data_IF_324410555457
#
_entry.id   IF_324410555457
#
_cell.length_a   1.000
_cell.length_b   1.000
_cell.length_c   1.000
_cell.angle_alpha   90.00
_cell.angle_beta   90.00
_cell.angle_gamma   90.00
#
_symmetry.space_group_name_H-M   'P 1'
#
loop_
_entity.id
_entity.type
_entity.pdbx_description
1 polymer ?
#
# COMPACT_ATOMS: atom_id res chain seq x y z
N UNK A 1 -51.20 -30.22 -25.54
CA UNK A 1 -50.25 -31.33 -24.98
C UNK A 1 -48.89 -30.82 -24.86
N UNK A 2 -48.38 -29.77 -24.38
CA UNK A 2 -47.35 -28.81 -24.16
C UNK A 2 -46.13 -29.58 -24.16
N UNK A 3 -44.98 -29.72 -25.03
CA UNK A 3 -43.47 -29.83 -24.63
C UNK A 3 -42.52 -28.89 -23.68
N UNK A 4 -42.37 -29.31 -22.56
CA UNK A 4 -41.12 -28.35 -22.26
C UNK A 4 -41.28 -28.53 -20.95
N UNK A 5 -39.86 -29.87 -21.25
CA UNK A 5 -38.67 -30.07 -19.94
C UNK A 5 -37.50 -29.77 -20.36
N UNK A 6 -37.16 -28.58 -20.48
CA UNK A 6 -36.01 -27.58 -20.49
C UNK A 6 -35.24 -28.48 -18.85
N UNK A 7 -34.47 -29.33 -19.17
CA UNK A 7 -33.39 -29.74 -18.03
C UNK A 7 -32.60 -28.02 -17.88
N UNK A 8 -32.83 -27.85 -16.57
CA UNK A 8 -31.78 -27.17 -15.69
C UNK A 8 -30.46 -27.81 -15.82
N UNK A 9 -29.79 -27.60 -16.82
CA UNK A 9 -28.12 -27.82 -16.85
C UNK A 9 -27.31 -27.68 -15.20
N UNK A 10 -27.06 -28.39 -14.76
CA UNK A 10 -26.36 -28.14 -13.00
C UNK A 10 -25.47 -27.10 -13.34
N UNK A 11 -24.90 -25.93 -13.17
CA UNK A 11 -24.32 -24.98 -13.56
C UNK A 11 -22.51 -25.96 -12.96
N UNK A 12 -21.83 -26.55 -13.43
CA UNK A 12 -20.48 -27.29 -13.26
C UNK A 12 -19.58 -26.21 -13.12
N UNK A 13 -19.13 -25.41 -11.55
CA UNK A 13 -17.80 -24.79 -11.24
C UNK A 13 -16.68 -25.42 -11.85
N UNK A 14 -15.76 -24.97 -12.34
CA UNK A 14 -13.73 -25.37 -12.23
C UNK A 14 -13.36 -23.92 -11.60
N UNK A 15 -12.17 -24.43 -10.73
CA UNK A 15 -10.77 -23.59 -10.58
C UNK A 15 -10.06 -24.18 -11.01
N UNK A 16 -9.05 -23.10 -11.39
CA UNK A 16 -7.96 -23.12 -12.10
C UNK A 16 -6.85 -21.76 -11.78
N UNK A 17 -5.41 -21.91 -12.87
CA UNK A 17 -4.76 -20.80 -12.52
C UNK A 17 -5.15 -20.37 -14.15
N UNK A 18 -4.64 -19.03 -14.26
CA UNK A 18 -5.05 -17.68 -15.11
C UNK A 18 -4.30 -18.47 -16.47
N UNK A 19 -4.77 -18.49 -17.58
CA UNK A 19 -4.42 -18.48 -19.00
C UNK A 19 -4.66 -17.06 -19.66
N UNK A 20 -3.43 -16.96 -20.61
CA UNK A 20 -3.49 -15.28 -21.46
C UNK A 20 -4.81 -15.15 -22.18
N UNK A 21 -5.39 -16.18 -22.45
CA UNK A 21 -7.34 -16.17 -22.70
C UNK A 21 -8.00 -15.13 -21.76
N UNK A 22 -7.74 -15.79 -20.75
CA UNK A 22 -8.96 -15.28 -20.17
C UNK A 22 -8.86 -13.38 -19.51
N UNK A 23 -7.20 -13.03 -20.12
CA UNK A 23 -7.54 -11.36 -19.95
C UNK A 23 -8.24 -10.63 -20.33
N UNK A 24 -8.60 -10.55 -21.50
CA UNK A 24 -10.02 -9.55 -21.72
C UNK A 24 -11.06 -10.20 -20.71
N UNK A 25 -11.18 -11.22 -20.51
CA UNK A 25 -12.88 -11.46 -19.88
C UNK A 25 -12.54 -10.88 -18.01
N UNK A 26 -11.50 -11.11 -17.80
CA UNK A 26 -10.96 -9.97 -16.44
C UNK A 26 -11.05 -8.66 -16.95
N UNK A 27 -10.34 -8.08 -18.08
CA UNK A 27 -10.54 -6.58 -18.07
C UNK A 27 -11.91 -6.09 -18.18
N UNK A 28 -12.82 -6.77 -18.99
CA UNK A 28 -14.47 -6.59 -19.55
C UNK A 28 -14.82 -6.58 -18.05
N UNK A 29 -14.64 -7.53 -17.19
CA UNK A 29 -15.64 -7.44 -15.97
C UNK A 29 -15.37 -7.12 -14.25
N UNK A 30 -14.00 -6.65 -14.67
CA UNK A 30 -13.38 -5.63 -13.39
C UNK A 30 -14.05 -4.59 -13.94
N UNK A 31 -13.68 -3.62 -15.16
CA UNK A 31 -14.76 -2.36 -15.49
C UNK A 31 -16.19 -2.83 -15.22
N UNK A 32 -17.02 -3.27 -15.51
CA UNK A 32 -18.01 -3.62 -15.17
C UNK A 32 -18.76 -3.61 -13.67
N UNK A 33 -17.31 -3.85 -12.87
CA UNK A 33 -17.88 -3.80 -11.32
C UNK A 33 -16.92 -2.44 -10.54
N UNK A 34 -15.70 -1.98 -11.09
CA UNK A 34 -15.11 -1.31 -10.52
C UNK A 34 -14.76 0.08 -11.57
N UNK A 35 -13.92 0.32 -12.21
CA UNK A 35 -13.50 0.91 -13.27
C UNK A 35 -12.71 0.18 -14.53
N UNK A 36 -12.74 0.83 -15.35
CA UNK A 36 -12.36 0.39 -16.92
C UNK A 36 -11.24 -0.04 -16.73
N UNK A 37 -9.60 -0.77 -17.09
CA UNK A 37 -8.76 -0.94 -17.36
C UNK A 37 -8.43 -1.35 -18.40
N UNK A 38 -6.96 -1.09 -18.93
CA UNK A 38 -6.21 -1.35 -19.78
C UNK A 38 -5.68 -2.48 -19.99
N UNK A 39 -4.86 -3.46 -20.85
CA UNK A 39 -3.81 -4.20 -20.73
C UNK A 39 -2.46 -3.80 -19.90
N UNK A 40 -2.35 -2.65 -20.04
CA UNK A 40 -0.88 -2.22 -19.77
C UNK A 40 -1.26 -2.07 -18.09
N UNK A 41 -1.82 -1.73 -17.44
CA UNK A 41 -2.62 -1.71 -16.39
C UNK A 41 -2.64 -3.07 -15.55
N UNK A 42 -3.02 -3.97 -16.21
CA UNK A 42 -2.96 -5.68 -15.84
C UNK A 42 -1.58 -5.85 -15.50
N UNK A 43 -1.14 -5.67 -16.99
CA UNK A 43 0.38 -6.30 -16.70
C UNK A 43 1.23 -5.83 -15.62
N UNK A 44 1.45 -4.69 -15.58
CA UNK A 44 1.89 -3.62 -14.30
C UNK A 44 1.49 -4.51 -13.23
N UNK A 45 0.56 -4.87 -12.72
CA UNK A 45 -0.13 -5.05 -11.56
C UNK A 45 -0.15 -6.33 -11.21
N UNK A 46 0.05 -7.48 -12.58
CA UNK A 46 0.14 -9.33 -12.14
C UNK A 46 0.88 -9.75 -12.59
N UNK A 47 1.84 -8.92 -13.41
CA UNK A 47 3.60 -9.32 -14.19
C UNK A 47 4.14 -9.08 -13.09
N UNK A 48 4.06 -9.68 -11.71
CA UNK A 48 5.38 -9.13 -10.68
C UNK A 48 7.09 -9.83 -11.52
N UNK A 49 8.12 -8.91 -11.27
CA UNK A 49 9.38 -9.86 -11.54
C UNK A 49 10.01 -10.80 -11.01
N UNK A 50 9.31 -11.51 -9.67
CA UNK A 50 9.77 -12.23 -9.05
C UNK A 50 9.05 -13.86 -8.86
N UNK A 51 8.36 -13.35 -9.87
CA UNK A 51 7.29 -14.71 -10.09
C UNK A 51 7.19 -14.92 -11.79
N UNK A 52 7.40 -16.00 -12.14
CA UNK A 52 7.22 -15.81 -13.58
C UNK A 52 5.75 -15.95 -14.21
N UNK A 53 4.67 -17.09 -13.45
CA UNK A 53 3.56 -17.08 -13.45
C UNK A 53 2.40 -15.72 -12.64
N UNK A 54 1.60 -15.43 -13.03
CA UNK A 54 0.74 -14.85 -12.58
C UNK A 54 -0.41 -15.43 -11.73
N UNK A 55 -0.20 -15.48 -10.46
CA UNK A 55 -0.67 -15.73 -9.23
C UNK A 55 -2.16 -15.20 -9.13
N UNK A 56 -3.12 -15.93 -10.72
CA UNK A 56 -4.59 -15.55 -10.33
C UNK A 56 -5.45 -16.76 -10.23
N UNK A 57 -6.34 -16.96 -9.57
CA UNK A 57 -6.82 -18.21 -9.82
C UNK A 57 -8.33 -17.60 -10.13
N UNK A 58 -8.57 -18.91 -11.63
CA UNK A 58 -10.10 -18.45 -12.31
C UNK A 58 -11.27 -19.17 -11.75
N UNK A 59 -12.20 -19.14 -11.09
CA UNK A 59 -13.33 -19.61 -11.51
C UNK A 59 -14.03 -19.76 -12.95
N UNK A 60 -14.51 -21.22 -13.25
CA UNK A 60 -15.35 -21.10 -14.60
C UNK A 60 -16.25 -21.64 -14.45
N UNK A 61 -17.68 -21.75 -15.24
CA UNK A 61 -18.64 -22.08 -15.15
C UNK A 61 -18.93 -22.66 -16.93
N UNK A 62 -18.98 -24.01 -16.84
CA UNK A 62 -19.19 -24.29 -18.31
C UNK A 62 -18.21 -23.89 -19.29
N UNK A 63 -17.17 -23.84 -18.82
CA UNK A 63 -15.72 -23.70 -19.32
C UNK A 63 -15.41 -22.14 -19.33
N UNK A 64 -16.21 -21.39 -19.35
CA UNK A 64 -16.08 -19.96 -19.51
C UNK A 64 -15.58 -18.90 -17.98
N UNK A 65 -15.12 -17.93 -18.14
CA UNK A 65 -14.34 -17.48 -16.79
C UNK A 65 -15.65 -16.62 -16.07
N UNK A 66 -15.70 -16.88 -14.65
CA UNK A 66 -16.89 -16.19 -14.18
C UNK A 66 -16.55 -15.23 -12.95
N UNK A 67 -15.23 -15.37 -12.44
CA UNK A 67 -14.16 -14.77 -11.38
C UNK A 67 -13.23 -15.11 -11.40
N UNK A 68 -12.24 -14.29 -10.93
CA UNK A 68 -10.98 -14.46 -10.69
C UNK A 68 -10.88 -13.71 -9.19
N UNK A 69 -9.54 -14.42 -8.85
CA UNK A 69 -8.74 -13.88 -7.47
C UNK A 69 -7.33 -13.91 -7.58
N UNK A 70 -7.03 -12.44 -8.54
CA UNK A 70 -5.81 -12.06 -8.44
C UNK A 70 -4.77 -11.66 -7.28
N UNK A 71 -3.91 -11.85 -7.29
CA UNK A 71 -2.69 -11.18 -6.62
C UNK A 71 -1.55 -10.84 -6.83
N UNK A 72 -1.00 -9.78 -6.31
CA UNK A 72 -0.11 -8.94 -6.44
C UNK A 72 1.21 -9.76 -6.11
N UNK A 73 2.34 -9.61 -6.27
CA UNK A 73 3.41 -10.65 -6.07
C UNK A 73 4.86 -9.77 -5.58
N UNK A 74 4.98 -9.90 -3.81
CA UNK A 74 6.12 -8.98 -3.21
C UNK A 74 7.23 -10.18 -2.92
N UNK A 75 8.18 -9.69 -3.00
CA UNK A 75 9.62 -10.22 -2.70
C UNK A 75 9.67 -9.59 -0.56
N UNK A 76 9.20 -10.38 0.29
CA UNK A 76 9.20 -10.41 1.62
C UNK A 76 10.86 -10.87 1.97
N UNK A 77 11.25 -9.48 3.15
CA UNK A 77 12.49 -10.28 3.90
C UNK A 77 11.84 -10.36 5.10
N UNK A 78 12.54 -11.26 5.96
CA UNK A 78 12.24 -11.29 7.84
C UNK A 78 13.92 -12.27 8.19
N UNK A 79 14.48 -11.48 8.98
CA UNK A 79 15.92 -11.78 9.38
C UNK A 79 16.65 -12.42 8.51
N UNK A 80 17.16 -11.10 7.27
CA UNK A 80 17.73 -11.54 6.46
C UNK A 80 17.51 -12.44 5.15
N UNK A 81 17.05 -13.21 5.48
CA UNK A 81 16.40 -13.99 4.15
C UNK A 81 14.85 -13.87 3.62
N UNK A 82 14.80 -14.23 2.94
CA UNK A 82 14.08 -13.78 1.36
C UNK A 82 13.08 -14.62 1.37
N UNK A 83 11.91 -14.90 0.85
CA UNK A 83 10.51 -15.46 0.54
C UNK A 83 9.94 -14.24 -0.46
N UNK A 84 8.93 -15.32 -0.64
CA UNK A 84 7.69 -14.20 -1.77
C UNK A 84 6.27 -14.50 -0.40
N UNK A 85 5.51 -12.86 -0.79
CA UNK A 85 4.53 -12.89 -0.30
C UNK A 85 3.12 -12.41 -1.26
N UNK A 86 1.64 -12.86 -1.62
CA UNK A 86 0.89 -13.04 -2.26
C UNK A 86 0.12 -11.58 -1.19
N UNK A 87 -0.51 -10.88 -2.38
CA UNK A 87 -1.32 -9.75 -1.85
C UNK A 87 -2.40 -10.22 -2.55
N UNK A 88 -3.60 -10.57 -2.27
CA UNK A 88 -5.24 -10.11 -3.05
C UNK A 88 -4.93 -8.87 -3.31
N UNK A 89 -5.10 -8.67 -4.61
CA UNK A 89 -5.98 -7.11 -4.93
C UNK A 89 -6.60 -7.34 -6.09
N UNK A 90 -7.95 -7.09 -6.45
CA UNK A 90 -8.86 -6.82 -7.19
C UNK A 90 -9.65 -8.17 -7.60
N UNK A 91 -9.94 -8.87 -6.37
CA UNK A 91 -11.33 -9.76 -6.59
C UNK A 91 -12.35 -9.67 -7.08
N UNK A 92 -12.84 -10.49 -8.46
CA UNK A 92 -13.93 -10.02 -9.32
C UNK A 92 -14.66 -11.59 -9.26
N UNK A 93 -16.07 -11.16 -9.14
CA UNK A 93 -16.88 -11.95 -9.68
C UNK A 93 -18.28 -11.61 -10.24
N UNK A 94 -18.39 -12.47 -11.17
CA UNK A 94 -19.90 -12.02 -11.96
C UNK A 94 -20.84 -11.80 -11.52
N UNK A 95 -21.62 -11.02 -11.17
CA UNK A 95 -22.82 -10.72 -10.59
C UNK A 95 -23.91 -11.66 -10.46
N UNK A 96 -24.01 -12.49 -11.89
CA UNK A 96 -24.78 -13.43 -11.85
C UNK A 96 -24.35 -14.94 -11.25
N UNK A 97 -23.08 -15.64 -10.73
CA UNK A 97 -22.61 -16.06 -9.82
C UNK A 97 -22.31 -16.06 -8.50
N UNK A 98 -22.45 -14.94 -7.88
CA UNK A 98 -22.44 -14.37 -6.69
C UNK A 98 -22.91 -15.41 -5.91
N UNK A 99 -22.66 -15.12 -4.28
CA UNK A 99 -23.33 -16.05 -3.70
C UNK A 99 -23.88 -17.91 -3.89
N UNK A 100 -22.72 -18.72 -4.71
CA UNK A 100 -22.53 -19.73 -4.88
C UNK A 100 -21.09 -20.03 -3.77
N UNK A 101 -20.30 -19.82 -3.43
CA UNK A 101 -19.35 -19.92 -2.50
C UNK A 101 -17.49 -19.97 -3.39
N UNK A 102 -18.28 -19.32 -4.84
CA UNK A 102 -16.63 -19.14 -5.32
C UNK A 102 -15.54 -18.36 -4.92
N UNK A 103 -15.64 -17.37 -4.07
CA UNK A 103 -14.94 -16.84 -3.06
C UNK A 103 -13.70 -18.14 -2.15
N UNK A 104 -14.80 -18.41 -2.06
CA UNK A 104 -13.65 -19.52 -0.71
C UNK A 104 -12.95 -20.92 -1.63
N UNK A 105 -13.85 -21.22 -3.07
CA UNK A 105 -12.97 -21.67 -3.95
C UNK A 105 -11.83 -21.42 -4.52
N UNK A 106 -12.23 -20.31 -4.99
CA UNK A 106 -10.71 -19.48 -5.72
C UNK A 106 -9.12 -19.38 -4.74
N UNK A 107 -9.83 -18.69 -3.37
CA UNK A 107 -8.85 -18.98 -2.56
C UNK A 107 -8.54 -19.77 -1.83
N UNK A 108 -9.14 -20.90 -1.81
CA UNK A 108 -8.58 -22.64 -1.47
C UNK A 108 -7.70 -22.80 -2.26
N UNK A 109 -7.85 -22.67 -3.67
CA UNK A 109 -7.14 -23.41 -4.66
C UNK A 109 -6.11 -22.61 -4.47
N UNK A 110 -5.89 -21.37 -4.42
CA UNK A 110 -4.82 -20.33 -4.36
C UNK A 110 -4.07 -21.04 -3.53
N UNK A 111 -4.43 -21.00 -2.31
CA UNK A 111 -3.75 -21.68 -0.75
C UNK A 111 -2.97 -23.05 -1.14
N UNK A 112 -3.46 -23.84 -1.75
CA UNK A 112 -2.94 -25.13 -2.42
C UNK A 112 -1.92 -25.03 -3.05
N UNK A 113 -2.48 -24.36 -4.38
CA UNK A 113 -1.25 -24.36 -5.34
C UNK A 113 0.05 -23.28 -5.26
N UNK A 114 0.18 -22.61 -4.14
CA UNK A 114 1.27 -22.17 -3.42
C UNK A 114 1.72 -22.67 -1.96
N UNK A 115 1.16 -23.44 -2.01
CA UNK A 115 1.72 -24.44 -0.59
C UNK A 115 2.76 -25.51 -0.77
N UNK A 116 3.85 -24.76 -0.16
CA UNK A 116 4.84 -25.71 -0.40
C UNK A 116 6.57 -25.19 -1.76
N UNK A 117 5.13 -23.53 -2.06
CA UNK A 117 6.45 -23.01 -2.99
C UNK A 117 6.76 -21.80 -2.25
N UNK A 118 7.61 -20.93 -2.74
CA UNK A 118 8.40 -20.14 -2.57
C UNK A 118 7.44 -18.85 -1.62
N UNK A 119 6.66 -18.99 -1.90
CA UNK A 119 5.61 -17.89 -1.46
C UNK A 119 4.79 -18.28 0.52
N UNK A 120 4.94 -17.69 1.48
CA UNK A 120 5.22 -17.79 2.47
C UNK A 120 4.04 -17.68 3.48
N UNK A 121 3.42 -16.23 3.33
CA UNK A 121 2.62 -15.00 3.38
C UNK A 121 1.77 -14.68 2.79
N UNK A 122 0.65 -14.25 2.86
CA UNK A 122 -0.40 -13.42 2.47
C UNK A 122 -0.51 -12.62 3.34
N UNK A 123 -0.88 -11.36 2.44
CA UNK A 123 -1.01 -9.91 3.56
C UNK A 123 -2.24 -8.94 2.75
N UNK A 124 -2.73 -8.59 3.43
CA UNK A 124 -3.50 -7.75 2.75
C UNK A 124 -4.18 -6.28 3.27
N UNK A 125 -4.46 -5.34 3.35
CA UNK A 125 -5.14 -4.08 3.44
C UNK A 125 -6.40 -3.87 3.30
N UNK A 126 -7.56 -4.65 4.09
CA UNK A 126 -8.65 -5.15 3.50
C UNK A 126 -9.37 -3.53 3.89
N UNK A 127 -10.71 -3.53 3.45
CA UNK A 127 -11.76 -2.43 3.67
C UNK A 127 -12.78 -3.01 4.94
N UNK A 128 -13.59 -2.51 5.66
CA UNK A 128 -14.85 -2.80 6.75
C UNK A 128 -15.42 -3.93 6.16
N UNK A 129 -15.53 -3.90 4.44
CA UNK A 129 -16.16 -4.44 3.90
C UNK A 129 -16.21 -5.97 4.08
N UNK A 130 -14.59 -5.88 3.20
CA UNK A 130 -14.32 -7.47 3.22
C UNK A 130 -13.41 -8.36 4.11
N UNK A 131 -13.44 -7.50 5.48
CA UNK A 131 -12.69 -8.05 6.61
C UNK A 131 -13.19 -9.38 7.32
N UNK A 132 -14.78 -9.40 7.46
CA UNK A 132 -15.47 -10.32 8.00
C UNK A 132 -15.25 -11.57 6.57
N UNK A 133 -15.57 -11.53 6.06
CA UNK A 133 -14.83 -12.72 4.72
C UNK A 133 -13.74 -13.31 4.75
N UNK A 134 -12.71 -12.38 4.94
CA UNK A 134 -11.31 -12.78 5.43
C UNK A 134 -11.05 -13.73 6.28
N UNK A 135 -11.41 -13.23 7.60
CA UNK A 135 -11.41 -14.02 8.58
C UNK A 135 -12.13 -15.24 8.64
N UNK A 136 -13.26 -15.49 8.31
CA UNK A 136 -13.58 -17.12 7.59
C UNK A 136 -12.41 -17.61 6.57
N UNK A 137 -11.59 -17.14 6.27
CA UNK A 137 -10.87 -17.79 5.62
C UNK A 137 -9.69 -17.96 6.46
N UNK A 138 -8.98 -17.64 7.72
CA UNK A 138 -8.29 -18.04 8.34
C UNK A 138 -7.27 -16.53 8.69
N UNK A 139 -7.56 -16.02 7.57
CA UNK A 139 -6.66 -14.27 7.93
C UNK A 139 -6.77 -13.68 9.51
N UNK A 140 -5.65 -12.94 10.17
CA UNK A 140 -5.92 -12.35 11.12
C UNK A 140 -5.32 -11.09 10.96
N UNK A 141 -6.15 -10.26 11.35
CA UNK A 141 -5.96 -8.53 11.97
C UNK A 141 -4.17 -8.59 12.77
N UNK A 142 -3.57 -7.96 11.94
CA UNK A 142 -2.14 -8.21 12.52
C UNK A 142 -2.18 -6.69 13.79
N UNK A 143 -2.16 -5.55 12.83
CA UNK A 143 -1.88 -4.05 12.99
C UNK A 143 -2.62 -3.15 12.64
N UNK A 144 -2.84 -2.06 13.57
CA UNK A 144 -3.58 -0.80 12.50
C UNK A 144 -2.05 0.06 12.69
N UNK A 145 -2.18 0.37 11.11
CA UNK A 145 -0.89 1.40 10.86
C UNK A 145 -0.90 2.62 11.56
N UNK A 146 -0.14 3.71 12.02
CA UNK A 146 0.02 5.05 12.58
C UNK A 146 0.23 5.54 11.52
N UNK A 147 0.28 6.52 11.15
CA UNK A 147 0.18 7.38 10.25
C UNK A 147 0.47 8.68 10.29
N UNK A 148 1.61 9.45 10.02
CA UNK A 148 1.71 11.29 10.30
C UNK A 148 0.98 11.83 9.42
N UNK A 149 0.60 12.91 9.63
CA UNK A 149 -0.31 13.84 8.67
C UNK A 149 0.82 15.18 9.62
N UNK A 150 1.15 16.12 8.14
CA UNK A 150 1.59 17.60 8.53
C UNK A 150 0.67 17.92 7.43
N UNK A 151 -0.23 18.97 8.04
CA UNK A 151 -1.33 19.64 8.22
C UNK A 151 -0.96 20.74 7.67
N UNK A 152 -1.02 21.15 6.32
CA UNK A 152 -1.38 22.13 5.33
C UNK A 152 -2.21 23.22 5.54
N UNK A 153 -3.16 22.96 5.08
CA UNK A 153 -4.75 23.74 4.88
C UNK A 153 -5.80 22.81 5.88
N UNK A 154 -5.43 23.47 7.06
CA UNK A 154 -6.24 23.37 8.32
C UNK A 154 -7.88 23.36 7.79
N UNK A 155 -8.42 24.62 7.31
CA UNK A 155 -9.27 24.80 6.96
C UNK A 155 -10.34 23.52 6.21
N UNK A 156 -9.61 23.27 5.31
CA UNK A 156 -9.78 22.10 3.89
C UNK A 156 -10.24 20.79 5.05
N UNK A 157 -9.74 20.88 6.09
CA UNK A 157 -10.39 19.43 6.61
C UNK A 157 -11.37 19.55 7.53
N UNK A 158 -11.69 20.90 7.73
CA UNK A 158 -13.01 20.87 8.46
C UNK A 158 -14.30 21.10 7.31
N UNK A 159 -13.95 21.72 6.00
CA UNK A 159 -14.93 21.64 4.83
C UNK A 159 -15.17 20.31 4.68
N UNK A 160 -13.97 19.74 4.62
CA UNK A 160 -13.99 18.26 4.34
C UNK A 160 -14.56 17.41 5.06
N UNK A 161 -15.31 17.64 6.42
CA UNK A 161 -16.01 17.64 7.63
C UNK A 161 -17.65 18.06 7.46
N UNK A 162 -17.71 19.27 6.86
CA UNK A 162 -19.19 19.57 6.47
C UNK A 162 -18.48 21.11 7.78
N UNK A 163 -17.85 21.24 8.32
CA UNK A 163 -17.90 22.44 9.25
C UNK A 163 -17.27 23.62 7.98
N UNK A 164 -17.74 24.43 8.86
CA UNK A 164 -16.87 25.91 8.76
C UNK A 164 -17.02 27.05 9.49
N UNK A 165 -15.57 27.73 9.98
CA UNK A 165 -15.45 28.85 11.48
C UNK A 165 -15.87 30.21 10.68
N UNK A 166 -16.22 30.51 9.33
CA UNK A 166 -16.45 32.16 8.38
C UNK A 166 -14.93 32.30 8.60
N UNK A 167 -14.79 33.45 7.84
CA UNK A 167 -13.43 34.03 7.00
C UNK A 167 -12.11 34.15 7.96
N UNK A 168 -13.20 34.79 9.70
CA UNK A 168 -11.88 35.34 10.80
C UNK A 168 -11.62 33.71 11.46
N UNK A 169 -12.10 32.60 11.50
CA UNK A 169 -12.03 31.82 12.19
C UNK A 169 -10.71 30.93 11.06
N UNK A 170 -11.58 30.61 9.55
CA UNK A 170 -10.40 30.46 8.84
C UNK A 170 -8.80 30.94 9.13
N UNK A 171 -9.05 32.37 8.89
CA UNK A 171 -7.27 32.85 8.81
C UNK A 171 -6.79 32.57 10.49
N UNK A 172 -7.60 32.70 11.15
CA UNK A 172 -6.67 32.09 12.62
C UNK A 172 -6.46 30.99 12.59
N UNK A 173 -7.25 29.96 12.48
CA UNK A 173 -6.45 28.78 11.60
C UNK A 173 -5.45 28.18 10.99
N UNK A 174 -5.59 29.02 10.14
CA UNK A 174 -3.85 28.82 9.11
C UNK A 174 -2.81 29.21 9.81
N UNK A 175 -3.35 31.24 10.93
CA UNK A 175 -2.29 31.67 11.16
C UNK A 175 -1.40 30.16 12.17
N UNK A 176 -2.30 29.53 13.02
CA UNK A 176 -2.03 28.88 13.99
C UNK A 176 -1.24 27.37 13.53
N UNK A 177 -2.01 27.00 12.16
CA UNK A 177 -0.69 26.11 11.28
C UNK A 177 0.55 26.56 11.17
N UNK A 178 0.24 27.56 10.39
CA UNK A 178 1.81 28.61 10.03
C UNK A 178 3.07 28.59 11.55
N UNK A 179 2.31 28.84 12.19
CA UNK A 179 3.19 29.09 14.29
C UNK A 179 3.73 28.01 14.26
N UNK A 180 2.93 26.96 14.26
CA UNK A 180 2.83 25.14 14.77
C UNK A 180 3.70 24.63 14.01
N UNK A 181 4.17 24.88 12.38
CA UNK A 181 5.07 24.04 11.24
C UNK A 181 6.65 25.22 12.21
N UNK A 182 6.20 26.90 11.84
CA UNK A 182 7.92 27.20 12.44
C UNK A 182 8.29 26.96 13.61
N UNK A 183 7.54 26.26 14.77
CA UNK A 183 8.13 26.17 15.75
C UNK A 183 8.80 25.07 15.93
N UNK A 184 8.07 24.10 15.41
CA UNK A 184 8.25 22.51 15.05
C UNK A 184 9.89 23.04 13.92
N UNK A 185 9.96 23.62 12.99
CA UNK A 185 11.71 24.20 12.72
C UNK A 185 12.45 24.48 13.49
N UNK A 186 12.32 24.94 14.86
CA UNK A 186 13.79 25.47 15.59
C UNK A 186 14.05 24.88 16.07
N UNK A 187 13.40 23.40 16.15
CA UNK A 187 14.35 22.19 17.18
C UNK A 187 15.20 21.44 16.17
N UNK A 188 15.57 21.50 15.03
CA UNK A 188 16.31 21.02 14.24
C UNK A 188 17.56 21.85 13.99
N UNK A 189 18.76 20.65 13.63
CA UNK A 189 19.87 20.31 13.51
C UNK A 189 20.17 21.53 12.19
N UNK A 190 21.35 21.98 12.18
CA UNK A 190 22.00 23.04 11.26
C UNK A 190 22.41 21.52 9.88
N UNK A 191 22.12 21.43 8.80
CA UNK A 191 22.43 20.88 8.02
C UNK A 191 23.12 21.76 6.84
N UNK A 192 24.11 22.56 7.19
CA UNK A 192 25.09 23.25 5.90
C UNK A 192 25.95 21.75 5.23
N UNK A 193 25.39 22.03 4.29
CA UNK A 193 25.96 20.78 2.94
C UNK A 193 24.82 19.92 2.45
N UNK A 194 23.82 19.71 3.30
CA UNK A 194 22.62 18.60 2.35
C UNK A 194 21.94 19.62 1.69
N UNK A 195 21.76 18.84 0.44
CA UNK A 195 21.18 19.31 -1.09
C UNK A 195 20.04 18.12 -1.59
N UNK A 196 18.92 18.72 -1.98
CA UNK A 196 17.86 17.81 -2.91
C UNK A 196 17.75 18.18 -4.12
N UNK A 197 17.39 16.39 -4.68
CA UNK A 197 17.25 16.71 -6.51
C UNK A 197 16.04 16.39 -6.41
N UNK A 198 15.52 16.62 -7.70
CA UNK A 198 14.28 15.84 -8.36
C UNK A 198 14.74 15.11 -9.25
N UNK A 199 14.30 14.00 -8.74
CA UNK A 199 13.47 13.04 -10.77
C UNK A 199 12.46 12.76 -10.94
N UNK A 200 12.26 12.77 -12.19
CA UNK A 200 10.60 12.20 -12.68
C UNK A 200 10.85 10.40 -12.60
N UNK A 201 11.48 9.89 -12.44
CA UNK A 201 12.02 8.19 -12.10
C UNK A 201 12.96 8.00 -11.41
N UNK A 202 12.05 6.97 -10.74
CA UNK A 202 13.09 6.32 -9.48
C UNK A 202 14.68 6.48 -10.06
N UNK A 203 15.84 6.63 -9.48
CA UNK A 203 16.88 5.93 -9.75
C UNK A 203 16.82 5.36 -8.64
N UNK A 204 16.50 3.66 -9.41
CA UNK A 204 16.39 2.13 -8.30
C UNK A 204 17.62 1.88 -7.96
N UNK A 205 18.45 2.07 -8.33
CA UNK A 205 20.11 1.67 -7.93
C UNK A 205 20.31 2.06 -6.91
N UNK A 206 20.42 3.69 -6.97
CA UNK A 206 20.56 4.81 -5.84
C UNK A 206 19.88 4.32 -4.24
N UNK A 207 18.12 4.07 -4.59
CA UNK A 207 17.50 3.62 -3.96
C UNK A 207 17.68 1.93 -2.87
N UNK A 208 18.34 1.29 -3.98
CA UNK A 208 18.59 -0.08 -3.38
C UNK A 208 19.78 -0.03 -3.04
N UNK A 209 20.68 1.21 -2.78
CA UNK A 209 22.03 1.21 -2.12
C UNK A 209 21.41 1.88 -1.28
N UNK A 210 20.73 2.93 -0.49
CA UNK A 210 20.02 3.45 0.33
C UNK A 210 19.70 2.55 1.30
N UNK A 211 18.76 1.29 0.75
CA UNK A 211 17.86 0.19 1.58
C UNK A 211 19.05 -0.35 1.59
N UNK A 212 19.84 -0.93 1.40
CA UNK A 212 21.38 -1.90 1.65
C UNK A 212 21.95 -1.06 2.75
N UNK A 213 22.07 -0.19 3.26
CA UNK A 213 22.88 1.03 4.48
C UNK A 213 21.91 0.58 5.45
N UNK A 214 20.78 0.29 5.66
CA UNK A 214 19.83 -0.31 6.71
C UNK A 214 18.69 -1.02 6.62
N UNK A 215 19.28 -2.24 6.45
CA UNK A 215 17.64 -3.66 6.31
C UNK A 215 17.37 -3.85 8.01
N UNK A 216 16.02 -3.25 8.01
CA UNK A 216 15.38 -3.73 8.83
C UNK A 216 15.39 -4.69 9.84
N UNK A 217 15.29 -5.30 10.76
CA UNK A 217 15.42 -6.71 11.61
C UNK A 217 13.67 -7.08 11.66
N UNK A 218 13.02 -6.74 10.78
CA UNK A 218 11.77 -7.07 10.92
C UNK A 218 11.22 -7.48 9.46
N UNK A 219 10.03 -8.15 9.47
CA UNK A 219 8.97 -8.52 8.32
C UNK A 219 9.10 -7.06 7.57
N UNK A 220 9.13 -7.46 6.16
CA UNK A 220 9.20 -5.73 5.28
C UNK A 220 9.56 -6.37 3.69
N UNK A 221 8.94 -5.51 3.14
CA UNK A 221 8.97 -6.07 1.74
C UNK A 221 10.69 -5.85 1.14
N UNK A 222 11.03 -6.54 0.46
CA UNK A 222 12.29 -6.40 0.29
C UNK A 222 12.45 -5.39 -0.79
N UNK A 223 13.93 -4.04 -0.72
CA UNK A 223 13.48 -2.92 -2.04
C UNK A 223 15.07 -3.21 -2.38
N UNK A 224 14.82 -3.84 -3.83
CA UNK A 224 15.93 -4.15 -4.65
C UNK A 224 15.73 -3.26 -6.04
N UNK A 225 16.57 -2.81 -6.57
CA UNK A 225 16.22 -1.66 -8.42
C UNK A 225 14.87 -2.86 -8.75
N UNK A 226 14.93 -3.78 -9.13
CA UNK A 226 13.42 -4.88 -9.62
C UNK A 226 12.50 -4.32 -9.09
N UNK A 227 12.41 -4.31 -7.73
CA UNK A 227 10.85 -3.50 -6.56
C UNK A 227 10.79 -2.06 -7.33
N UNK A 228 11.97 -0.91 -7.73
CA UNK A 228 11.22 0.70 -7.81
C UNK A 228 11.14 0.27 -9.40
N UNK A 229 11.74 -0.51 -10.19
CA UNK A 229 11.52 0.07 -11.75
C UNK A 229 9.58 -0.75 -11.61
N UNK A 230 9.89 -1.53 -11.28
CA UNK A 230 8.09 -2.46 -11.60
C UNK A 230 7.27 -1.67 -10.42
N UNK A 231 7.29 -0.86 -9.21
CA UNK A 231 6.27 -0.97 -8.13
C UNK A 231 6.15 0.59 -8.58
N UNK A 232 6.65 1.43 -9.22
CA UNK A 232 6.70 3.25 -9.36
C UNK A 232 6.58 3.16 -11.09
N UNK A 233 5.97 2.02 -11.70
CA UNK A 233 6.00 2.25 -13.10
C UNK A 233 4.94 2.14 -13.39
N UNK A 234 3.62 2.63 -12.36
CA UNK A 234 2.31 2.24 -12.50
C UNK A 234 1.86 3.40 -13.52
N UNK A 235 0.70 2.37 -13.93
CA UNK A 235 -0.28 3.54 -15.02
C UNK A 235 -0.52 4.52 -14.10
N UNK A 236 -0.81 5.47 -15.16
CA UNK A 236 -2.09 6.86 -14.46
C UNK A 236 -1.78 7.34 -13.20
N UNK A 237 -0.06 6.97 -12.57
CA UNK A 237 0.50 7.43 -11.45
C UNK A 237 1.64 8.40 -11.67
N UNK A 238 1.63 9.36 -11.07
CA UNK A 238 2.57 10.73 -11.32
C UNK A 238 3.41 10.98 -9.90
N UNK A 239 4.37 10.16 -10.22
CA UNK A 239 5.61 10.07 -8.48
C UNK A 239 6.47 11.16 -8.73
N UNK A 240 6.54 12.10 -7.49
CA UNK A 240 7.78 13.02 -7.93
C UNK A 240 8.96 12.00 -6.81
N UNK A 241 10.07 12.08 -7.15
CA UNK A 241 11.41 11.38 -6.46
C UNK A 241 12.39 12.48 -6.02
N UNK A 242 12.72 12.47 -4.49
CA UNK A 242 13.71 13.27 -3.77
C UNK A 242 14.83 12.38 -3.60
N UNK A 243 16.35 13.00 -3.65
CA UNK A 243 17.21 12.59 -2.89
C UNK A 243 18.05 13.39 -2.35
N UNK A 244 18.42 13.13 -0.98
CA UNK A 244 19.14 13.95 -0.50
C UNK A 244 20.86 14.00 -0.66
N UNK A 245 21.57 14.49 -0.78
CA UNK A 245 23.11 14.68 -0.94
C UNK A 245 23.61 15.51 0.04
N UNK A 246 24.82 14.55 0.56
CA UNK A 246 26.06 15.72 1.02
C UNK A 246 27.08 15.77 0.19
N UNK A 247 27.31 14.41 -0.33
CA UNK A 247 28.10 14.19 -1.83
C UNK A 247 27.92 12.54 -1.88
N UNK A 248 27.37 11.93 -1.84
CA UNK A 248 26.70 10.87 -2.11
C UNK A 248 25.45 10.65 -1.57
N UNK A 249 24.23 10.06 -1.88
CA UNK A 249 23.09 9.67 -1.68
C UNK A 249 22.97 9.96 -0.24
N UNK A 250 22.28 9.91 0.51
CA UNK A 250 21.71 9.96 2.04
C UNK A 250 20.85 9.84 2.62
N UNK A 251 19.35 10.07 1.70
CA UNK A 251 18.58 9.67 1.95
C UNK A 251 17.62 10.22 0.37
N UNK A 252 16.55 9.11 0.16
CA UNK A 252 15.52 9.73 -0.47
C UNK A 252 13.95 9.44 -0.55
N UNK A 253 13.21 9.88 -1.02
CA UNK A 253 11.87 9.51 -0.84
C UNK A 253 11.29 9.71 -1.73
N UNK A 254 9.72 9.13 -2.42
CA UNK A 254 8.59 9.09 -3.28
C UNK A 254 7.60 9.58 -3.03
N UNK A 255 6.78 10.73 -3.42
CA UNK A 255 5.54 10.70 -3.34
C UNK A 255 4.76 10.65 -3.90
N UNK A 256 3.35 10.51 -3.91
CA UNK A 256 2.28 10.29 -4.90
C UNK A 256 1.04 11.18 -4.44
N UNK A 257 0.41 12.03 -5.40
CA UNK A 257 -0.81 13.06 -4.85
C UNK A 257 -1.89 12.51 -5.60
N UNK A 258 -2.91 12.45 -4.43
CA UNK A 258 -4.58 12.22 -4.91
C UNK A 258 -4.95 13.17 -4.11
N UNK A 259 -6.21 12.81 -5.05
CA UNK A 259 -7.30 14.17 -4.61
C UNK A 259 -8.52 12.78 -4.05
N UNK A 260 -8.75 12.64 -2.29
CA UNK A 260 -9.43 12.56 -2.01
C UNK A 260 -11.47 12.29 -2.05
N UNK A 261 -12.25 11.32 -2.40
CA UNK A 261 -13.34 11.50 -2.28
C UNK A 261 -13.76 12.47 -1.64
N UNK A 262 -13.79 13.05 -0.23
CA UNK A 262 -14.62 14.14 -0.09
C UNK A 262 -13.38 15.66 -0.30
N UNK A 263 -12.51 15.78 -1.23
CA UNK A 263 -11.97 16.69 -2.39
C UNK A 263 -10.82 17.12 -1.72
N UNK A 264 -9.89 16.39 -0.40
CA UNK A 264 -8.93 16.88 -0.16
C UNK A 264 -7.79 16.50 -1.28
N UNK A 265 -6.76 17.37 -0.94
CA UNK A 265 -5.82 17.33 -1.75
C UNK A 265 -4.97 16.36 -0.74
N UNK A 266 -4.47 15.37 -1.21
CA UNK A 266 -3.52 14.27 0.08
C UNK A 266 -2.17 14.08 -1.31
N UNK A 267 -1.10 14.68 -0.27
CA UNK A 267 0.11 14.02 -0.75
C UNK A 267 0.76 12.69 0.75
N UNK A 268 0.96 11.92 0.16
CA UNK A 268 1.40 10.42 0.35
C UNK A 268 3.01 10.33 0.12
N UNK A 269 3.95 10.80 1.34
CA UNK A 269 4.87 9.97 0.79
C UNK A 269 4.94 7.96 1.24
N UNK A 270 5.09 7.77 -0.19
CA UNK A 270 4.72 6.41 -0.23
C UNK A 270 6.37 5.33 0.35
N UNK A 271 7.20 6.27 0.10
CA UNK A 271 8.52 5.29 0.18
C UNK A 271 9.52 6.16 0.88
N UNK A 272 10.47 5.91 1.68
CA UNK A 272 12.03 6.54 2.15
C UNK A 272 12.95 5.41 2.40
N UNK A 273 14.18 6.33 2.16
CA UNK A 273 14.97 5.26 2.37
C UNK A 273 16.53 5.71 3.05
N UNK A 274 17.33 5.37 3.80
CA UNK A 274 17.28 4.03 4.76
C UNK A 274 16.01 3.82 5.46
N UNK A 275 14.97 2.75 5.15
CA UNK A 275 14.20 2.86 6.28
C UNK A 275 14.82 2.32 7.82
N UNK A 276 13.86 2.79 8.31
CA UNK A 276 14.04 2.56 9.69
C UNK A 276 14.94 3.12 10.68
N UNK A 277 16.33 4.22 10.34
CA UNK A 277 17.38 4.90 10.69
C UNK A 277 16.22 5.97 11.82
N UNK A 278 17.41 6.68 12.80
CA UNK A 278 16.90 7.53 13.28
C UNK A 278 18.12 8.84 13.31
N UNK A 279 19.58 8.28 13.19
CA UNK A 279 20.49 8.27 13.06
C UNK A 279 20.71 9.83 11.53
N UNK A 280 20.01 9.50 10.84
CA UNK A 280 19.93 10.69 9.27
C UNK A 280 18.51 11.55 9.75
N UNK A 281 17.99 11.67 11.27
CA UNK A 281 16.80 12.78 11.03
C UNK A 281 16.97 14.12 10.15
N UNK A 282 18.33 14.69 10.30
CA UNK A 282 18.15 16.14 9.29
C UNK A 282 18.33 15.78 7.95
N UNK A 283 18.55 14.83 7.33
CA UNK A 283 18.66 14.67 5.56
C UNK A 283 16.84 14.52 5.70
N UNK A 284 16.04 13.72 6.43
CA UNK A 284 14.91 13.45 6.22
C UNK A 284 14.40 14.61 5.83
N UNK A 285 14.73 15.67 7.24
CA UNK A 285 13.94 17.02 7.65
C UNK A 285 14.31 18.03 5.87
N UNK A 286 15.63 17.99 5.62
CA UNK A 286 15.44 18.52 4.47
C UNK A 286 14.75 18.03 3.20
N UNK A 287 14.55 16.43 3.28
CA UNK A 287 13.89 15.95 2.18
C UNK A 287 12.26 16.36 2.25
N UNK A 288 11.67 16.25 3.69
CA UNK A 288 10.75 16.90 3.97
C UNK A 288 10.15 18.30 3.87
N UNK A 289 11.43 18.82 3.67
CA UNK A 289 10.95 20.74 3.28
C UNK A 289 11.17 20.86 1.82
N UNK A 290 12.06 19.57 1.27
CA UNK A 290 11.17 20.17 -0.35
C UNK A 290 10.14 19.25 -0.60
N UNK A 291 9.93 18.44 -0.22
CA UNK A 291 8.56 18.08 -0.18
C UNK A 291 7.40 18.95 -0.29
N UNK A 292 7.06 19.74 0.99
CA UNK A 292 6.35 20.91 1.65
C UNK A 292 6.51 22.13 0.40
N UNK A 293 7.44 22.45 0.15
CA UNK A 293 7.95 23.61 -0.77
C UNK A 293 7.13 22.99 -2.63
N UNK A 294 7.14 22.28 -2.73
CA UNK A 294 6.86 21.33 -4.09
C UNK A 294 5.33 20.85 -4.33
N UNK A 295 5.24 20.87 -3.23
CA UNK A 295 3.80 20.47 -2.88
C UNK A 295 2.50 21.87 -1.96
N UNK A 296 2.73 22.64 -2.56
CA UNK A 296 1.64 23.95 -1.10
C UNK A 296 0.92 23.61 -1.65
N UNK A 297 -0.21 22.88 -3.05
CA UNK A 297 -1.46 23.18 -2.67
C UNK A 297 -2.55 21.93 -2.25
N UNK A 298 -1.15 20.77 -1.63
CA UNK A 298 -2.37 19.49 -0.90
C UNK A 298 -2.31 20.40 0.32
N UNK A 299 -3.34 19.68 0.73
CA UNK A 299 -4.09 20.00 2.14
C UNK A 299 -3.32 19.36 3.50
N UNK A 300 -2.99 18.21 2.87
CA UNK A 300 -2.43 17.47 4.05
C UNK A 300 -1.03 16.79 3.24
N UNK A 301 0.17 16.21 3.69
CA UNK A 301 1.22 15.43 3.60
C UNK A 301 1.24 14.14 4.41
N UNK A 302 1.13 13.08 4.16
CA UNK A 302 1.08 11.81 5.24
C UNK A 302 1.91 10.79 4.76
N UNK A 303 2.30 10.03 5.70
CA UNK A 303 3.48 9.24 6.21
C UNK A 303 3.16 8.42 6.63
N UNK A 304 3.71 6.93 6.99
CA UNK A 304 3.85 6.58 8.14
C UNK A 304 5.04 5.96 8.86
N UNK A 305 5.12 5.72 10.28
CA UNK A 305 6.01 5.39 11.43
C UNK A 305 6.99 5.06 10.13
N UNK A 306 7.24 3.65 9.54
CA UNK A 306 7.67 3.32 8.64
C UNK A 306 8.50 4.12 7.66
N UNK A 307 7.62 4.76 7.20
CA UNK A 307 7.77 5.77 6.18
C UNK A 307 9.33 7.11 6.74
N UNK A 308 8.72 7.14 7.97
CA UNK A 308 9.84 8.41 8.06
C UNK A 308 10.41 8.41 9.71
N UNK A 309 11.63 8.48 9.83
CA UNK A 309 12.30 9.01 11.36
C UNK A 309 10.99 9.26 12.42
N UNK A 310 10.82 9.35 13.34
CA UNK A 310 9.50 9.80 14.03
C UNK A 310 10.41 11.09 15.20
N UNK A 311 11.71 11.45 14.61
CA UNK A 311 12.20 12.23 15.15
C UNK A 311 12.54 13.52 14.12
N UNK A 312 12.80 13.13 13.10
CA UNK A 312 12.31 13.92 11.73
C UNK A 312 10.89 14.42 11.23
N UNK A 313 10.09 13.43 11.32
CA UNK A 313 9.13 13.56 11.30
C UNK A 313 8.52 15.00 12.17
N UNK A 314 8.52 14.22 13.42
CA UNK A 314 7.62 15.70 14.71
C UNK A 314 8.25 17.33 14.79
N UNK A 315 9.49 16.96 14.17
CA UNK A 315 10.29 18.33 13.77
C UNK A 315 10.69 19.06 12.74
N UNK A 316 9.45 18.15 11.68
CA UNK A 316 9.06 18.70 10.52
C UNK A 316 7.56 18.94 10.36
N UNK A 317 7.11 19.01 12.08
CA UNK A 317 5.28 19.06 12.02
C UNK A 317 4.61 18.13 11.45
N UNK A 318 4.56 17.29 11.58
CA UNK A 318 3.74 16.03 11.21
C UNK A 318 2.97 15.45 12.83
N UNK A 319 2.14 15.62 13.02
CA UNK A 319 1.42 14.82 13.54
C UNK A 319 1.17 13.18 13.38
N UNK A 320 1.36 12.38 14.53
CA UNK A 320 0.44 11.04 14.50
C UNK A 320 -0.74 11.16 14.81
N UNK A 321 -1.78 10.52 14.21
CA UNK A 321 -2.95 10.17 14.40
C UNK A 321 -3.55 9.31 15.70
N UNK A 322 -2.83 8.41 16.61
CA UNK A 322 -2.98 8.01 17.39
C UNK A 322 -2.93 8.53 18.89
N UNK A 323 -2.30 10.01 18.72
CA UNK A 323 -1.58 10.35 19.77
C UNK A 323 -2.11 11.87 19.40
N UNK A 324 -2.46 12.63 20.73
CA UNK A 324 -2.78 14.40 20.40
C UNK A 324 -1.93 15.08 19.87
N UNK A 325 -2.51 15.90 18.64
CA UNK A 325 -4.15 16.43 19.20
C UNK A 325 -5.58 15.56 17.70
N UNK A 326 -4.56 14.90 17.04
CA UNK A 326 -5.02 14.19 16.07
C UNK A 326 -5.84 13.14 16.17
N UNK A 327 -5.84 12.51 17.11
CA UNK A 327 -6.21 11.32 18.05
C UNK A 327 -7.33 11.86 18.26
N UNK A 328 -8.15 13.23 18.57
CA UNK A 328 -9.30 13.19 18.67
C UNK A 328 -10.10 13.17 17.75
N UNK A 329 -9.57 13.45 16.52
CA UNK A 329 -10.62 14.20 15.32
C UNK A 329 -10.12 12.56 14.24
N UNK A 330 -9.35 11.67 14.31
CA UNK A 330 -9.28 10.57 13.72
C UNK A 330 -8.69 9.43 14.48
N UNK A 331 -8.90 7.99 13.92
CA UNK A 331 -7.82 7.36 14.54
C UNK A 331 -7.19 6.12 13.45
N UNK A 332 -6.40 6.09 13.59
CA UNK A 332 -5.65 4.70 12.90
C UNK A 332 -6.86 3.56 12.07
N UNK A 333 -7.02 4.26 10.87
CA UNK A 333 -8.07 3.42 10.18
C UNK A 333 -7.56 1.88 9.26
N UNK A 334 -6.09 2.25 8.95
CA UNK A 334 -5.69 1.22 8.12
C UNK A 334 -5.17 -0.06 8.49
N UNK A 335 -6.12 -1.06 8.51
CA UNK A 335 -5.55 -2.22 9.21
C UNK A 335 -4.57 -3.14 8.45
N UNK A 336 -3.83 -3.56 8.59
CA UNK A 336 -3.51 -5.10 7.57
C UNK A 336 -3.82 -6.44 8.68
N UNK A 337 -3.88 -7.26 7.50
CA UNK A 337 -4.29 -8.92 8.00
C UNK A 337 -3.19 -9.57 7.21
N UNK A 338 -2.58 -11.11 7.92
CA UNK A 338 -2.03 -11.51 7.47
C UNK A 338 -2.30 -12.87 7.17
N UNK A 339 -1.88 -14.34 6.58
CA UNK A 339 -1.93 -15.69 7.35
C UNK A 339 -1.00 -16.64 6.37
N UNK A 340 -0.27 -17.04 6.92
CA UNK A 340 0.16 -17.99 6.06
C UNK A 340 0.02 -18.70 5.06
N UNK A 341 0.68 -18.82 4.14
CA UNK A 341 0.06 -19.84 2.67
C UNK A 341 -0.60 -21.43 3.15
N UNK A 342 0.20 -21.94 3.94
CA UNK A 342 -0.05 -23.06 4.87
C UNK A 342 0.08 -22.53 5.89
N UNK A 343 -1.18 -23.56 6.40
CA UNK A 343 -1.67 -23.52 8.10
C UNK A 343 -1.26 -24.73 8.36
N UNK A 344 -0.79 -25.73 7.79
CA UNK A 344 -0.86 -27.00 8.73
C UNK A 344 0.80 -27.14 9.38
N UNK A 345 0.58 -27.60 10.23
CA UNK A 345 1.99 -28.08 11.23
C UNK A 345 3.37 -26.54 11.23
N UNK A 346 3.06 -25.48 10.74
CA UNK A 346 4.34 -23.87 11.01
C UNK A 346 3.49 -23.17 11.79
N UNK A 347 4.16 -22.93 12.61
CA UNK A 347 3.76 -21.74 13.31
C UNK A 347 3.58 -20.80 12.76
N UNK A 348 2.34 -20.06 12.80
CA UNK A 348 2.76 -18.33 12.65
C UNK A 348 3.53 -17.58 12.71
N UNK A 349 4.61 -17.58 11.88
CA UNK A 349 6.05 -17.33 12.42
C UNK A 349 6.75 -17.34 10.78
N UNK A 350 7.24 -16.27 10.58
CA UNK A 350 8.41 -16.29 9.05
C UNK A 350 9.86 -15.94 9.44
N UNK A 351 10.75 -16.70 9.35
CA UNK A 351 12.23 -16.76 9.85
C UNK A 351 12.01 -16.22 11.49
N UNK A 352 11.84 -16.63 12.10
CA UNK A 352 11.84 -16.34 13.65
C UNK A 352 10.58 -15.58 14.24
N UNK A 353 10.01 -14.27 13.35
CA UNK A 353 9.29 -12.92 13.62
C UNK A 353 8.01 -13.78 13.70
N UNK A 354 6.77 -13.65 14.44
CA UNK A 354 5.77 -13.92 14.59
C UNK A 354 4.83 -12.67 13.88
N UNK A 355 4.13 -13.35 12.88
CA UNK A 355 3.17 -12.56 11.70
C UNK A 355 2.28 -11.91 12.67
N UNK A 356 1.76 -12.34 13.72
CA UNK A 356 0.56 -12.00 14.59
C UNK A 356 1.17 -10.62 15.33
N UNK A 357 2.42 -10.21 15.29
CA UNK A 357 2.94 -9.31 16.18
C UNK A 357 3.34 -8.26 15.13
N UNK A 358 2.41 -6.78 15.35
CA UNK A 358 2.47 -5.70 15.02
C UNK A 358 3.90 -5.22 15.17
N UNK A 359 4.90 -5.86 15.86
CA UNK A 359 6.52 -5.20 16.37
C UNK A 359 6.77 -6.04 15.50
N UNK A 360 6.85 -7.17 14.62
CA UNK A 360 7.20 -7.71 13.77
C UNK A 360 7.40 -7.16 12.29
N UNK A 361 6.87 -6.22 12.10
CA UNK A 361 6.46 -5.31 10.61
C UNK A 361 7.05 -4.32 10.19
N UNK A 362 7.34 -3.54 9.22
CA UNK A 362 8.46 -2.95 8.71
C UNK A 362 7.39 -2.20 7.54
N UNK A 363 6.18 -1.49 7.31
CA UNK A 363 5.52 -1.81 6.29
C UNK A 363 5.56 0.23 5.73
N UNK A 364 5.39 0.78 4.37
CA UNK A 364 5.26 2.03 4.15
C UNK A 364 4.01 1.64 3.54
N UNK A 365 4.05 2.22 2.94
CA UNK A 365 2.22 3.16 2.00
C UNK A 365 2.58 2.33 0.78
N UNK A 366 3.91 2.37 0.38
CA UNK A 366 4.14 1.37 -1.24
C UNK A 366 3.84 -0.14 -0.81
N UNK A 367 3.18 -0.47 -0.50
CA UNK A 367 2.75 -1.77 -0.16
C UNK A 367 1.71 -1.91 -0.20
N UNK A 368 0.64 -0.93 0.16
CA UNK A 368 -0.27 -0.62 -0.14
C UNK A 368 -0.87 -0.68 -1.63
N UNK A 369 -1.78 -1.59 -2.19
CA UNK A 369 -2.46 -1.25 -3.71
C UNK A 369 -2.65 0.14 -3.76
N UNK A 370 -2.55 0.88 -4.70
CA UNK A 370 -2.24 2.12 -4.96
C UNK A 370 -3.61 2.45 -6.07
N UNK A 371 -4.47 1.41 -6.31
CA UNK A 371 -5.61 1.76 -6.61
C UNK A 371 -7.30 1.99 -6.22
N UNK A 372 -6.72 1.67 -4.93
CA UNK A 372 -7.79 2.15 -3.69
C UNK A 372 -7.93 2.91 -2.50
#
# INVERSE_FOLDING_TARGET
>A
MTLDGMGQTQETYRVRGYAESDRKTFCDLFGEEWFEIDEQWFEWRYSSPYLDEKAIAVATANGKPVGFFPCMVFPLRANGERTLALQPAGVVIDANHRRRGLLTKLATWLFETYEGTEASVLFNFPNEAISPGLQKLGWREILSLTSYFRVQHPNALLRARGRELGALGDVALDALSKVHLSCSRQFRADESGVTVTHHSTVPAEEFESLYAENIPNAIHVARDAAFYRWRYDAPERDYCVYVARRDEPVAGAITCTERTSNGLVLTNVMEAQPMGVDDRDPAFERLLDAIAADHPESDLIRATKATLPRGAALRSGYLPDDELPLSKVRKPSTKMVARPVSTTGRPWRLNGLPLTDPDSWELMLSERDPTY
#
